data_IF_825083158486
#
_entry.id   IF_825083158486
#
_cell.length_a   1.000
_cell.length_b   1.000
_cell.length_c   1.000
_cell.angle_alpha   90.00
_cell.angle_beta   90.00
_cell.angle_gamma   90.00
#
_symmetry.space_group_name_H-M   'P 1'
#
loop_
_entity.id
_entity.type
_entity.pdbx_description
1 polymer ?
#
# COMPACT_ATOMS: atom_id res chain seq x y z
N UNK A 1 -0.15 -14.07 -1.58
CA UNK A 1 0.52 -12.51 -2.08
C UNK A 1 0.76 -11.87 -1.04
N UNK A 2 2.02 -11.05 -0.86
CA UNK A 2 2.38 -10.46 0.50
C UNK A 2 2.77 -9.06 0.17
N UNK A 3 2.73 -7.90 0.11
CA UNK A 3 3.19 -6.10 0.24
C UNK A 3 3.10 -5.63 1.32
N UNK A 4 4.28 -4.79 1.47
CA UNK A 4 4.16 -3.61 2.16
C UNK A 4 3.44 -2.74 1.51
N UNK A 5 3.26 -0.94 1.94
CA UNK A 5 2.58 -0.03 1.26
C UNK A 5 2.55 -0.01 0.03
N UNK A 6 3.26 0.48 -0.96
CA UNK A 6 2.91 0.19 -2.61
C UNK A 6 2.67 -1.41 -3.00
N UNK A 7 3.72 -1.72 -1.97
CA UNK A 7 3.47 -3.63 -2.44
C UNK A 7 2.20 -3.98 -2.26
N UNK A 8 2.08 -3.74 -0.98
CA UNK A 8 0.87 -4.26 -0.83
C UNK A 8 -0.73 -3.95 -1.62
N UNK A 9 -0.49 -2.10 -2.01
CA UNK A 9 -1.23 -2.13 -3.44
C UNK A 9 -1.24 -2.78 -4.42
N UNK A 10 -0.62 -3.05 -4.89
CA UNK A 10 0.15 -3.58 -6.07
C UNK A 10 -0.35 -5.44 -5.83
N UNK A 11 -0.31 -6.15 -5.33
CA UNK A 11 -0.40 -7.10 -4.84
C UNK A 11 -2.36 -7.08 -4.64
N UNK A 12 -3.49 -6.04 -4.33
CA UNK A 12 -4.65 -6.06 -4.14
C UNK A 12 -5.06 -5.49 -5.53
N UNK A 13 -4.60 -4.91 -6.55
CA UNK A 13 -5.29 -4.51 -7.74
C UNK A 13 -4.66 -5.50 -8.39
N UNK A 14 -3.60 -6.41 -8.27
CA UNK A 14 -3.42 -7.57 -9.55
C UNK A 14 -4.26 -8.54 -8.95
N UNK A 15 -4.62 -8.81 -7.92
CA UNK A 15 -5.65 -9.47 -7.60
C UNK A 15 -7.14 -9.23 -7.75
N UNK A 16 -7.53 -7.99 -7.94
CA UNK A 16 -8.55 -7.60 -8.46
C UNK A 16 -8.72 -7.99 -9.70
N UNK A 17 -7.31 -7.20 -10.54
CA UNK A 17 -7.71 -7.49 -12.24
C UNK A 17 -7.82 -9.03 -12.51
N UNK A 18 -7.41 -10.02 -11.60
CA UNK A 18 -7.59 -11.09 -11.90
C UNK A 18 -6.74 -11.81 -13.10
N UNK A 19 -5.28 -11.13 -13.27
CA UNK A 19 -4.45 -11.33 -14.68
C UNK A 19 -3.59 -12.41 -13.92
N UNK A 20 -3.80 -13.50 -13.23
CA UNK A 20 -3.03 -14.89 -12.75
C UNK A 20 -3.41 -15.96 -13.21
N UNK A 21 -2.69 -16.75 -13.83
CA UNK A 21 -2.50 -17.74 -13.54
C UNK A 21 -3.04 -18.88 -13.06
N UNK A 22 -3.10 -18.68 -11.63
CA UNK A 22 -3.23 -19.06 -10.04
C UNK A 22 -3.76 -18.33 -8.75
N UNK A 23 -4.50 -18.55 -8.93
CA UNK A 23 -5.74 -17.83 -7.90
C UNK A 23 -4.83 -17.65 -6.26
N UNK A 24 -4.70 -16.68 -6.03
CA UNK A 24 -3.91 -16.52 -4.88
C UNK A 24 -4.63 -17.21 -3.61
N UNK A 25 -4.50 -18.11 -2.49
CA UNK A 25 -4.85 -18.41 -1.32
C UNK A 25 -5.23 -17.50 0.18
N UNK A 26 -4.63 -16.14 -0.11
CA UNK A 26 -4.68 -15.18 0.62
C UNK A 26 -3.53 -14.17 0.04
N UNK A 27 -4.25 -12.77 0.74
CA UNK A 27 -3.52 -11.47 0.45
C UNK A 27 -3.08 -11.02 1.70
N UNK A 28 -1.22 -10.63 1.99
CA UNK A 28 -0.97 -9.97 3.44
C UNK A 28 -1.28 -8.80 3.21
N UNK A 29 -1.56 -7.48 3.75
CA UNK A 29 -1.60 -6.14 3.28
C UNK A 29 -1.05 -5.19 4.32
N UNK A 30 0.40 -4.87 4.51
CA UNK A 30 0.75 -4.44 5.28
C UNK A 30 0.91 -3.16 5.34
N UNK A 31 0.18 -2.15 6.12
CA UNK A 31 -0.15 -0.33 6.01
C UNK A 31 -0.52 -0.15 4.34
N UNK A 32 -1.15 -1.34 3.78
CA UNK A 32 -1.30 -0.85 2.74
C UNK A 32 -2.65 -0.19 2.13
N UNK A 33 -2.86 0.48 0.96
CA UNK A 33 -4.02 0.84 0.57
C UNK A 33 -4.78 0.39 -0.88
N UNK A 34 -5.63 1.43 -1.12
CA UNK A 34 -6.13 0.38 -2.79
C UNK A 34 -7.33 1.62 -2.52
N UNK A 35 -8.44 2.13 -2.21
CA UNK A 35 -9.28 3.06 -2.49
C UNK A 35 -8.76 4.21 -2.86
N UNK A 36 -7.68 4.69 -2.21
CA UNK A 36 -7.36 6.56 -2.45
C UNK A 36 -8.63 7.47 -1.78
N UNK A 37 -8.73 7.22 -0.20
CA UNK A 37 -9.84 7.73 0.31
C UNK A 37 -8.87 9.01 1.21
N UNK A 38 -10.29 9.82 0.53
CA UNK A 38 -9.68 11.37 1.36
C UNK A 38 -9.06 11.90 0.22
N UNK A 39 -8.49 11.80 -0.91
CA UNK A 39 -7.52 12.68 -1.57
C UNK A 39 -6.01 12.69 -0.99
N UNK A 40 -5.77 11.99 0.32
CA UNK A 40 -4.44 12.07 0.82
C UNK A 40 -3.51 11.98 -0.19
N UNK A 41 -3.31 11.54 -1.14
CA UNK A 41 -2.11 11.73 -2.07
C UNK A 41 -2.15 13.14 -3.59
N UNK A 42 -3.37 13.74 -3.00
CA UNK A 42 -3.47 14.75 -3.86
C UNK A 42 -3.44 16.36 -3.19
N UNK A 43 -3.26 16.42 -1.97
CA UNK A 43 -2.74 17.44 -0.71
C UNK A 43 -1.11 17.35 -0.43
N UNK A 44 -0.41 18.49 -0.29
CA UNK A 44 0.88 18.45 0.30
C UNK A 44 0.78 17.79 1.54
N UNK A 45 1.32 16.49 2.19
CA UNK A 45 1.42 15.81 3.39
C UNK A 45 1.71 16.85 4.25
N UNK A 46 1.54 16.90 5.59
CA UNK A 46 1.99 17.81 6.60
C UNK A 46 2.95 16.83 7.05
N UNK A 47 3.24 15.35 6.89
CA UNK A 47 4.72 14.98 7.63
C UNK A 47 5.97 15.37 6.59
N UNK A 48 5.51 14.97 4.96
CA UNK A 48 6.40 15.00 4.05
C UNK A 48 7.05 16.68 3.82
N UNK A 49 6.11 17.35 4.69
CA UNK A 49 6.06 18.94 4.33
C UNK A 49 7.40 19.21 5.39
N UNK A 50 7.33 18.60 6.69
CA UNK A 50 8.54 18.56 7.68
C UNK A 50 9.96 18.32 7.27
N UNK A 51 10.15 17.73 6.54
CA UNK A 51 11.18 17.45 5.88
C UNK A 51 11.88 18.44 5.21
N UNK A 52 13.15 18.19 4.60
CA UNK A 52 13.92 19.70 4.30
C UNK A 52 13.28 19.21 2.53
N UNK A 53 13.27 20.50 1.82
CA UNK A 53 12.07 20.69 0.77
C UNK A 53 13.24 20.43 -0.56
N UNK A 54 12.17 18.89 -1.32
CA UNK A 54 12.80 18.66 -2.39
C UNK A 54 12.72 19.46 -3.22
N UNK A 55 13.81 19.94 -4.09
CA UNK A 55 13.67 21.19 -5.33
C UNK A 55 12.96 19.75 -6.90
N UNK A 56 12.09 20.36 -7.51
CA UNK A 56 12.11 20.07 -8.91
C UNK A 56 12.83 19.17 -9.82
N UNK A 57 13.92 19.49 -9.63
CA UNK A 57 15.38 18.65 -10.18
C UNK A 57 15.51 17.06 -9.72
N UNK A 58 14.79 16.88 -8.69
CA UNK A 58 14.79 15.27 -8.03
C UNK A 58 14.07 14.90 -9.44
N UNK A 59 13.31 15.36 -9.90
CA UNK A 59 12.50 14.63 -11.42
C UNK A 59 13.24 14.13 -12.39
N UNK A 60 14.41 14.85 -12.20
CA UNK A 60 15.64 14.47 -13.78
C UNK A 60 15.63 13.06 -13.54
N UNK A 61 15.75 12.19 -12.51
CA UNK A 61 16.21 10.94 -12.19
C UNK A 61 14.64 9.96 -13.16
N UNK A 62 13.85 10.47 -13.21
CA UNK A 62 12.71 10.13 -13.75
C UNK A 62 13.08 9.54 -15.72
N UNK A 63 13.00 8.86 -15.69
CA UNK A 63 13.15 8.26 -17.19
C UNK A 63 12.33 7.31 -17.59
N UNK A 64 12.19 7.65 -19.20
CA UNK A 64 11.15 6.43 -19.94
C UNK A 64 11.79 4.73 -19.86
N UNK A 65 10.65 4.40 -19.52
CA UNK A 65 10.78 2.67 -19.22
C UNK A 65 10.83 2.35 -18.21
N UNK A 66 10.98 1.17 -18.07
CA UNK A 66 10.60 0.32 -17.04
C UNK A 66 11.98 0.07 -15.96
N UNK A 67 12.15 0.54 -14.78
CA UNK A 67 13.63 0.51 -14.10
C UNK A 67 13.29 -0.74 -13.26
N UNK A 68 13.39 -1.65 -13.00
CA UNK A 68 14.37 -2.35 -11.85
C UNK A 68 14.93 -2.54 -11.01
N UNK A 69 15.72 -1.70 -11.03
CA UNK A 69 16.84 -1.38 -10.02
C UNK A 69 17.18 0.06 -10.22
N UNK A 70 17.30 0.32 -9.47
CA UNK A 70 17.90 2.20 -8.96
C UNK A 70 17.98 2.43 -7.31
N UNK A 71 19.08 3.49 -7.43
CA UNK A 71 19.36 4.47 -6.37
C UNK A 71 18.58 4.16 -5.00
N UNK A 72 17.38 3.63 -4.15
CA UNK A 72 17.01 4.08 -3.48
C UNK A 72 16.69 5.29 -2.71
N UNK A 73 17.70 6.05 -2.80
CA UNK A 73 17.77 7.52 -2.08
C UNK A 73 17.46 8.47 -2.58
N UNK A 74 18.16 8.41 -4.08
CA UNK A 74 17.89 9.58 -4.75
C UNK A 74 15.96 9.05 -5.94
N UNK A 75 15.44 7.52 -5.71
CA UNK A 75 14.09 7.48 -6.10
C UNK A 75 13.68 7.97 -5.14
N UNK A 76 13.49 8.03 -4.05
CA UNK A 76 12.85 8.37 -2.67
C UNK A 76 12.73 9.71 -2.51
N UNK A 77 13.65 10.56 -3.10
CA UNK A 77 13.77 12.26 -3.69
C UNK A 77 12.01 12.24 -4.03
N UNK A 78 12.45 11.21 -5.41
CA UNK A 78 10.87 11.93 -6.45
C UNK A 78 9.85 11.37 -5.27
N UNK A 79 9.14 10.69 -4.33
CA UNK A 79 8.30 10.59 -4.03
C UNK A 79 7.88 11.60 -2.73
N UNK A 80 9.28 11.60 -1.83
CA UNK A 80 9.19 12.84 -0.72
C UNK A 80 8.43 14.28 -1.54
N UNK A 81 9.51 14.75 -2.56
CA UNK A 81 8.83 15.78 -3.83
C UNK A 81 6.98 15.77 -3.96
N UNK A 82 6.67 14.45 -4.27
CA UNK A 82 5.48 14.39 -4.91
C UNK A 82 4.60 15.01 -3.70
N UNK A 83 4.82 13.91 -2.33
CA UNK A 83 4.14 13.80 -1.14
C UNK A 83 4.12 15.48 -0.72
N UNK A 84 5.50 16.21 -1.07
CA UNK A 84 5.19 17.99 -0.66
C UNK A 84 4.34 18.63 -1.61
N UNK A 85 4.34 18.45 -2.85
CA UNK A 85 3.46 19.28 -3.77
C UNK A 85 1.83 18.61 -4.03
N UNK A 86 1.54 17.19 -3.32
CA UNK A 86 0.05 17.05 -3.57
C UNK A 86 -0.23 16.29 -4.87
N UNK A 87 0.91 15.91 -5.62
CA UNK A 87 0.73 15.91 -7.39
C UNK A 87 1.39 14.20 -7.35
N UNK A 88 1.51 13.64 -6.50
CA UNK A 88 2.11 12.27 -6.84
C UNK A 88 1.40 11.51 -7.77
N UNK A 89 0.11 11.24 -8.14
CA UNK A 89 -0.74 10.23 -9.34
C UNK A 89 -0.08 11.40 -10.86
N UNK A 90 -0.37 12.52 -10.77
CA UNK A 90 -0.06 13.28 -11.98
C UNK A 90 1.43 12.99 -12.57
N UNK A 91 2.75 12.68 -11.82
CA UNK A 91 4.33 11.90 -11.70
C UNK A 91 4.02 10.50 -13.04
N UNK A 92 2.86 9.90 -12.07
CA UNK A 92 2.90 8.56 -13.47
C UNK A 92 1.64 8.14 -13.98
N UNK A 93 0.54 9.01 -14.47
CA UNK A 93 -0.49 8.67 -14.73
C UNK A 93 -0.94 10.37 -15.79
N UNK A 94 -0.85 10.23 -17.01
CA UNK A 94 -1.74 10.76 -18.01
C UNK A 94 -2.61 11.43 -18.13
N UNK A 95 -3.46 10.34 -17.93
CA UNK A 95 -4.76 9.78 -18.43
C UNK A 95 -5.96 10.57 -17.92
N UNK A 96 -7.20 10.50 -18.06
CA UNK A 96 -8.29 11.06 -17.40
C UNK A 96 -8.43 10.29 -15.70
N UNK A 97 -8.12 11.36 -14.68
CA UNK A 97 -8.57 10.95 -13.21
C UNK A 97 -9.19 9.68 -12.86
N UNK A 98 -10.75 10.38 -13.79
CA UNK A 98 -11.44 9.34 -13.53
C UNK A 98 -11.33 7.79 -14.04
N UNK A 99 -10.59 7.55 -15.34
CA UNK A 99 -9.65 6.32 -15.20
C UNK A 99 -8.98 5.87 -14.21
N UNK A 100 -8.38 6.63 -13.95
CA UNK A 100 -7.40 5.80 -12.63
C UNK A 100 -7.86 4.82 -11.56
N UNK A 101 -8.96 6.23 -10.94
CA UNK A 101 -9.44 5.49 -9.98
C UNK A 101 -10.53 4.03 -10.63
N UNK A 102 -11.00 3.95 -11.61
CA UNK A 102 -11.46 3.04 -12.24
C UNK A 102 -10.57 1.94 -12.58
N UNK A 103 -9.63 1.97 -13.07
CA UNK A 103 -8.62 0.58 -13.53
C UNK A 103 -7.45 0.74 -12.43
N UNK A 104 -7.38 1.59 -11.92
CA UNK A 104 -5.72 0.88 -10.75
C UNK A 104 -6.63 1.33 -9.07
N UNK A 105 -7.71 1.27 -8.87
CA UNK A 105 -8.44 1.74 -7.42
C UNK A 105 -8.89 0.07 -7.50
N UNK A 106 -9.31 0.36 -5.89
CA UNK A 106 -10.46 -1.00 -5.66
C UNK A 106 -11.81 -0.61 -5.64
N UNK A 107 -12.41 0.28 -5.73
CA UNK A 107 -13.42 1.60 -5.89
C UNK A 107 -14.46 0.47 -6.65
N UNK A 108 -13.95 0.24 -7.89
CA UNK A 108 -15.13 -1.31 -8.72
C UNK A 108 -15.09 -2.47 -8.28
N UNK A 109 -14.06 -2.76 -7.54
CA UNK A 109 -13.95 -4.37 -6.95
C UNK A 109 -14.81 -4.38 -6.21
N UNK A 110 -15.78 -5.42 -6.38
CA UNK A 110 -16.90 -5.46 -5.29
C UNK A 110 -16.51 -6.59 -4.34
N UNK A 111 -15.41 -7.91 -4.78
CA UNK A 111 -14.90 -8.49 -4.31
C UNK A 111 -13.34 -9.36 -4.76
N UNK A 112 -12.52 -9.60 -3.14
CA UNK A 112 -11.32 -10.13 -3.78
C UNK A 112 -11.71 -11.51 -4.15
N UNK A 113 -10.58 -12.09 -4.67
CA UNK A 113 -10.33 -13.91 -5.31
C UNK A 113 -10.02 -14.78 -4.28
N UNK A 114 -9.87 -13.77 -2.76
CA UNK A 114 -9.51 -14.74 -1.79
C UNK A 114 -9.32 -14.23 -0.43
N UNK A 115 -9.31 -14.92 1.18
CA UNK A 115 -9.19 -13.96 2.03
C UNK A 115 -8.32 -13.08 2.23
N UNK A 116 -8.60 -11.90 2.90
CA UNK A 116 -7.40 -10.57 3.15
C UNK A 116 -6.85 -10.45 4.65
N UNK A 117 -5.86 -10.61 5.04
CA UNK A 117 -4.96 -9.75 5.89
C UNK A 117 -4.62 -8.43 6.12
N UNK A 118 -4.98 -7.29 6.96
CA UNK A 118 -4.83 -6.04 7.00
C UNK A 118 -4.19 -5.99 8.12
N UNK A 119 -2.69 -5.05 8.35
CA UNK A 119 -2.13 -4.29 9.41
C UNK A 119 -1.78 -3.26 9.24
N UNK A 120 -2.25 -2.47 9.75
CA UNK A 120 -1.94 -0.81 9.85
C UNK A 120 -1.63 -0.06 11.27
N UNK A 121 -0.95 1.02 11.36
CA UNK A 121 -0.69 2.08 12.55
C UNK A 121 -2.01 2.79 12.44
N UNK A 122 -2.32 3.10 13.61
CA UNK A 122 -3.51 4.03 14.09
C UNK A 122 -3.30 5.03 13.64
N UNK A 123 -1.87 5.78 13.63
CA UNK A 123 -1.43 7.51 13.26
C UNK A 123 -0.56 7.03 12.02
N UNK A 124 -1.26 6.10 11.28
CA UNK A 124 0.06 6.25 10.42
C UNK A 124 0.69 7.18 9.63
N UNK A 125 1.62 8.29 9.37
CA UNK A 125 1.84 9.31 8.77
C UNK A 125 2.43 8.92 7.11
N UNK A 126 2.13 7.73 6.41
CA UNK A 126 1.74 8.22 5.12
C UNK A 126 0.84 8.04 4.53
N UNK A 127 0.22 6.59 4.97
CA UNK A 127 -1.03 5.90 4.24
C UNK A 127 -1.91 6.21 5.51
N UNK A 128 -3.21 7.26 4.99
CA UNK A 128 -4.24 7.27 6.38
C UNK A 128 -4.83 6.19 6.93
N UNK A 129 -5.32 6.04 8.64
CA UNK A 129 -6.04 4.56 8.60
C UNK A 129 -7.37 4.63 7.87
N UNK A 130 -7.99 5.32 7.42
CA UNK A 130 -8.97 4.91 6.42
C UNK A 130 -8.79 4.52 5.60
N UNK A 131 -7.81 4.17 4.84
CA UNK A 131 -7.33 3.06 4.14
C UNK A 131 -7.56 2.00 4.39
N UNK A 132 -6.96 1.46 5.90
CA UNK A 132 -7.15 0.47 6.64
C UNK A 132 -8.48 -0.16 6.82
N UNK A 133 -9.41 1.27 6.93
CA UNK A 133 -10.62 1.00 7.52
C UNK A 133 -11.55 0.48 6.09
N UNK A 134 -11.50 0.82 4.98
CA UNK A 134 -12.58 1.06 3.82
C UNK A 134 -12.05 -0.78 3.41
N UNK A 135 -10.73 -0.93 3.37
CA UNK A 135 -9.79 -2.33 3.29
C UNK A 135 -10.80 -3.66 3.81
N UNK A 136 -10.57 -3.18 5.58
CA UNK A 136 -10.96 -4.17 5.99
C UNK A 136 -12.63 -4.34 6.41
N UNK A 137 -13.33 -3.41 6.07
CA UNK A 137 -14.62 -3.35 6.16
C UNK A 137 -15.34 -3.95 4.59
N UNK A 138 -14.59 -3.58 3.84
CA UNK A 138 -14.83 -3.68 2.50
C UNK A 138 -15.13 -5.07 2.35
N UNK A 139 -13.89 -6.24 2.85
CA UNK A 139 -13.71 -7.42 2.46
C UNK A 139 -13.36 -8.43 3.88
N UNK A 140 -13.95 -8.01 4.70
CA UNK A 140 -14.21 -8.94 5.90
C UNK A 140 -12.78 -9.16 6.29
N UNK A 141 -11.86 -7.96 6.04
CA UNK A 141 -10.20 -8.52 6.56
C UNK A 141 -10.53 -9.12 8.02
N UNK A 142 -9.02 -10.11 8.18
CA UNK A 142 -8.55 -10.04 9.11
C UNK A 142 -7.93 -8.91 9.18
N UNK A 143 -7.78 -8.06 10.70
CA UNK A 143 -7.63 -6.78 11.06
C UNK A 143 -5.93 -7.29 12.35
N UNK A 144 -5.11 -6.74 12.02
CA UNK A 144 -4.23 -6.55 12.97
C UNK A 144 -3.77 -4.61 12.91
N UNK A 145 -3.96 -4.17 14.50
CA UNK A 145 -4.49 -2.86 14.93
C UNK A 145 -2.84 -2.41 15.61
N UNK A 146 -1.79 -1.56 14.73
CA UNK A 146 -0.84 -0.96 15.66
C UNK A 146 -1.19 0.13 16.29
N UNK A 147 -1.21 0.34 17.80
CA UNK A 147 -1.13 1.38 18.31
C UNK A 147 0.05 2.11 17.89
N UNK A 148 0.40 3.42 17.18
CA UNK A 148 1.39 3.86 17.01
C UNK A 148 1.06 4.74 15.66
N UNK A 149 2.45 5.52 15.33
CA UNK A 149 2.26 6.38 14.16
C UNK A 149 3.61 6.24 13.16
N UNK A 150 4.10 5.06 13.35
CA UNK A 150 5.08 4.77 12.52
C UNK A 150 4.34 4.02 11.14
N UNK A 151 4.78 3.92 9.97
CA UNK A 151 4.63 3.66 9.04
C UNK A 151 4.62 2.04 8.61
N UNK A 152 6.03 1.57 8.53
CA UNK A 152 6.65 0.63 9.00
C UNK A 152 7.04 -0.14 9.83
N UNK A 153 6.33 -0.29 10.44
CA UNK A 153 6.42 -0.78 11.88
C UNK A 153 6.73 -2.25 12.40
N UNK A 154 7.17 -2.94 11.09
CA UNK A 154 7.47 -3.91 11.53
C UNK A 154 9.04 -4.21 10.93
N UNK A 155 9.41 -3.06 10.11
CA UNK A 155 10.99 -2.96 10.29
C UNK A 155 12.24 -3.41 11.40
N UNK A 156 11.52 -2.59 12.65
CA UNK A 156 12.36 -2.60 13.68
C UNK A 156 11.64 -4.20 14.32
N UNK A 157 12.95 -4.91 14.30
CA UNK A 157 12.96 -6.20 14.50
C UNK A 157 12.66 -6.59 16.40
N UNK A 158 12.92 -5.35 16.99
CA UNK A 158 12.94 -4.82 18.37
C UNK A 158 11.59 -4.47 18.52
N UNK A 159 10.62 -4.05 17.84
CA UNK A 159 9.64 -3.66 18.12
C UNK A 159 8.79 -4.69 18.75
N UNK A 160 7.65 -4.60 19.76
CA UNK A 160 7.13 -5.90 20.57
C UNK A 160 5.74 -6.23 19.44
N UNK A 161 5.40 -5.03 18.38
CA UNK A 161 4.61 -5.35 17.42
C UNK A 161 4.83 -6.41 16.62
N UNK A 162 6.14 -6.09 16.09
CA UNK A 162 6.86 -7.25 14.88
C UNK A 162 6.54 -8.70 15.02
N UNK A 163 7.01 -8.94 15.76
CA UNK A 163 6.89 -10.17 16.30
C UNK A 163 5.15 -11.12 16.41
N UNK A 164 4.49 -10.11 16.76
CA UNK A 164 2.84 -10.32 16.81
C UNK A 164 2.13 -10.03 15.48
N UNK A 165 2.46 -9.58 14.88
CA UNK A 165 2.09 -9.42 13.53
C UNK A 165 2.45 -10.54 12.81
N UNK A 166 3.21 -10.62 12.90
CA UNK A 166 3.91 -12.49 11.86
C UNK A 166 3.72 -13.17 12.40
N UNK A 167 3.55 -13.93 14.03
CA UNK A 167 2.46 -14.57 14.43
C UNK A 167 1.26 -14.70 13.51
N UNK A 168 0.47 -13.81 13.96
CA UNK A 168 -1.08 -13.40 13.25
C UNK A 168 -0.67 -13.70 12.18
N UNK A 169 0.14 -13.28 11.22
CA UNK A 169 0.14 -13.60 9.95
C UNK A 169 0.49 -15.20 9.43
N UNK A 170 1.35 -15.67 10.28
CA UNK A 170 1.71 -17.20 10.17
C UNK A 170 0.60 -18.23 10.53
N UNK A 171 -0.23 -17.78 10.90
CA UNK A 171 -1.84 -18.27 11.57
C UNK A 171 -3.11 -18.10 10.61
N UNK A 172 -2.49 -17.05 9.78
CA UNK A 172 -3.61 -16.69 8.66
C UNK A 172 -2.86 -17.40 7.72
N UNK A 173 -1.81 -17.63 7.11
CA UNK A 173 -1.55 -18.34 5.87
C UNK A 173 -1.77 -19.94 6.34
N UNK A 174 -1.62 -20.15 7.60
CA UNK A 174 -2.16 -21.74 7.90
C UNK A 174 -3.49 -22.17 7.39
N UNK A 175 -4.67 -20.82 8.01
CA UNK A 175 -5.88 -21.07 7.97
C UNK A 175 -6.07 -21.07 5.93
N UNK A 176 -5.57 -20.05 5.76
CA UNK A 176 -5.56 -19.81 4.06
C UNK A 176 -5.22 -21.72 3.00
N UNK A 177 -4.20 -21.85 3.44
CA UNK A 177 -3.71 -23.39 2.73
C UNK A 177 -4.70 -24.40 3.66
N UNK A 178 -5.00 -24.57 4.47
CA UNK A 178 -6.44 -25.47 5.04
C UNK A 178 -7.44 -25.70 3.98
N UNK A 179 -7.91 -24.32 3.61
CA UNK A 179 -9.23 -23.92 3.03
C UNK A 179 -8.81 -24.70 1.51
N UNK A 180 -7.82 -24.22 0.68
CA UNK A 180 -7.17 -25.34 -0.42
C UNK A 180 -7.06 -26.48 -0.38
N UNK A 181 -8.25 -27.17 -0.52
CA UNK A 181 -7.95 -28.47 -0.19
C UNK A 181 -7.19 -29.11 -1.68
N UNK A 182 -6.47 -29.39 -1.41
CA UNK A 182 -5.26 -30.15 -2.65
C UNK A 182 -6.46 -32.08 -2.48
#
# INVERSE_FOLDING_TARGET
MWGRSAGAYLCLIAAAKGTYTQAPAGILSYYGYGFLCDNWFKEPSRHYCTLPKVPESALCVISEGIHADGDLDTHYSVYVYARQQGNWIDLFYEGREKFFYLDYTLRACDKLPCPLFCAHSTGDTDVPFSEFTELSNKYHAKRFIVSGTEHDFDRDTENPFTQKVLDETVAFIEKCSNNVGF
#
